data_IF_876349068646
#
_entry.id   IF_876349068646
#
_cell.length_a   1.000
_cell.length_b   1.000
_cell.length_c   1.000
_cell.angle_alpha   90.00
_cell.angle_beta   90.00
_cell.angle_gamma   90.00
#
_symmetry.space_group_name_H-M   'P 1'
#
loop_
_entity.id
_entity.type
_entity.pdbx_description
1 polymer ?
#
# COMPACT_ATOMS: atom_id res chain seq x y z
N UNK A 1 20.27 -7.91 -43.36
CA UNK A 1 19.44 -8.04 -42.25
C UNK A 1 18.52 -7.53 -42.48
N UNK A 2 17.27 -7.58 -42.04
CA UNK A 2 16.44 -6.93 -41.88
C UNK A 2 16.33 -6.80 -40.12
N UNK A 3 15.80 -5.55 -39.94
CA UNK A 3 15.68 -5.09 -38.53
C UNK A 3 14.50 -5.08 -38.16
N UNK A 4 13.49 -5.69 -37.09
CA UNK A 4 12.09 -5.25 -36.61
C UNK A 4 12.21 -4.29 -35.31
N UNK A 5 11.00 -3.64 -35.22
CA UNK A 5 10.97 -2.53 -33.88
C UNK A 5 9.50 -2.31 -34.30
N UNK A 6 9.52 -1.14 -33.41
CA UNK A 6 8.45 -0.88 -33.38
C UNK A 6 8.09 1.29 -33.72
N UNK A 7 6.74 1.62 -33.95
CA UNK A 7 6.57 3.28 -34.36
C UNK A 7 5.67 3.68 -33.85
N UNK A 8 5.40 4.44 -33.07
CA UNK A 8 4.41 5.29 -32.48
C UNK A 8 3.80 6.23 -33.99
N UNK A 9 2.59 6.37 -33.84
CA UNK A 9 1.76 7.32 -35.14
C UNK A 9 0.90 8.04 -34.27
N UNK A 10 1.09 9.79 -34.45
CA UNK A 10 -1.06 10.28 -34.18
C UNK A 10 -1.83 9.32 -34.21
N UNK A 11 -3.36 9.68 -34.27
CA UNK A 11 -4.46 9.36 -34.57
C UNK A 11 -4.74 8.42 -35.95
N UNK A 12 -3.97 10.05 -36.91
CA UNK A 12 -4.41 9.95 -38.63
C UNK A 12 -3.43 9.20 -39.12
N UNK A 13 -2.31 8.21 -38.57
CA UNK A 13 -1.32 7.80 -39.06
C UNK A 13 -0.29 8.77 -39.65
N UNK A 14 -0.22 9.89 -39.17
CA UNK A 14 1.35 11.13 -38.84
C UNK A 14 1.89 10.93 -38.54
N UNK A 15 3.20 11.30 -38.73
CA UNK A 15 4.69 11.22 -37.75
C UNK A 15 5.53 12.62 -38.28
N UNK A 16 5.55 13.51 -37.77
CA UNK A 16 6.16 14.92 -38.15
C UNK A 16 5.50 15.36 -39.11
N UNK A 17 4.19 15.28 -40.05
CA UNK A 17 3.97 15.77 -40.65
C UNK A 17 3.68 14.60 -42.14
N UNK A 18 4.32 13.49 -41.90
CA UNK A 18 4.86 12.35 -42.69
C UNK A 18 3.65 11.46 -42.72
N UNK A 19 2.35 11.11 -44.07
CA UNK A 19 1.48 10.26 -43.86
C UNK A 19 2.07 8.88 -43.92
N UNK A 20 1.68 7.93 -43.32
CA UNK A 20 1.69 6.35 -43.32
C UNK A 20 1.06 5.73 -43.57
N UNK A 21 0.93 4.31 -44.19
CA UNK A 21 -0.57 3.31 -44.47
C UNK A 21 0.53 2.49 -43.76
N UNK A 22 -0.43 1.60 -43.21
CA UNK A 22 0.00 -0.24 -42.90
C UNK A 22 0.24 -0.91 -44.10
N UNK A 23 1.03 -1.88 -44.05
CA UNK A 23 1.57 -2.82 -45.58
C UNK A 23 2.43 -1.97 -46.43
N UNK A 24 2.20 -0.71 -46.36
CA UNK A 24 3.18 -0.02 -47.32
C UNK A 24 4.76 0.08 -46.72
N UNK A 25 5.42 0.23 -47.75
CA UNK A 25 7.05 0.85 -47.73
C UNK A 25 7.18 1.82 -48.17
N UNK A 26 8.16 2.49 -47.76
CA UNK A 26 8.86 4.13 -47.76
C UNK A 26 9.51 4.27 -47.15
N UNK A 27 10.17 4.91 -48.47
CA UNK A 27 11.64 5.32 -48.91
C UNK A 27 12.37 6.97 -49.01
N UNK A 28 13.43 7.18 -47.86
CA UNK A 28 13.88 8.50 -48.04
C UNK A 28 14.86 8.41 -49.00
N UNK A 29 14.88 9.50 -49.77
CA UNK A 29 15.98 9.86 -50.65
C UNK A 29 17.20 11.17 -49.86
N UNK A 30 18.05 10.07 -49.28
CA UNK A 30 18.94 10.88 -48.67
C UNK A 30 20.08 10.33 -47.91
N UNK A 31 20.55 11.33 -47.31
CA UNK A 31 21.24 10.44 -45.83
C UNK A 31 20.55 10.78 -44.76
N UNK A 32 20.56 9.53 -44.18
CA UNK A 32 19.90 9.02 -42.66
C UNK A 32 20.67 9.95 -41.86
N UNK A 33 20.02 11.08 -40.81
CA UNK A 33 20.62 10.97 -39.74
C UNK A 33 19.48 10.83 -38.09
N UNK A 34 20.75 10.55 -37.27
CA UNK A 34 19.84 10.23 -35.90
C UNK A 34 19.12 12.07 -35.34
N UNK A 35 17.35 11.65 -35.06
CA UNK A 35 16.90 12.75 -34.94
C UNK A 35 16.65 13.85 -36.10
N UNK A 36 16.91 13.80 -37.08
CA UNK A 36 16.97 14.85 -38.28
C UNK A 36 16.20 14.23 -39.08
N UNK A 37 16.85 13.51 -40.13
CA UNK A 37 16.03 12.74 -41.68
C UNK A 37 16.32 11.14 -41.17
N UNK A 38 15.08 10.66 -42.37
CA UNK A 38 14.65 9.25 -42.37
C UNK A 38 13.80 8.67 -41.64
N UNK A 39 13.83 7.63 -41.54
CA UNK A 39 12.52 6.89 -40.82
C UNK A 39 12.97 6.90 -39.33
N UNK A 40 12.39 7.22 -38.20
CA UNK A 40 12.80 7.01 -36.48
C UNK A 40 12.16 5.16 -35.96
N UNK A 41 12.72 4.24 -35.53
CA UNK A 41 11.71 3.65 -35.09
C UNK A 41 12.89 3.25 -33.74
N UNK A 42 11.66 2.04 -32.90
CA UNK A 42 12.26 1.94 -31.93
C UNK A 42 12.46 0.33 -31.55
N UNK A 43 13.61 -0.52 -31.25
CA UNK A 43 13.40 -2.11 -31.45
C UNK A 43 12.59 -2.95 -30.03
N UNK A 44 12.31 -1.74 -29.38
CA UNK A 44 11.46 -2.39 -28.35
C UNK A 44 9.97 -1.39 -27.70
N UNK A 45 9.27 -1.76 -28.21
CA UNK A 45 7.62 -1.11 -27.82
C UNK A 45 7.97 -0.03 -26.97
N UNK A 46 8.31 -0.21 -25.87
CA UNK A 46 8.15 0.75 -24.41
C UNK A 46 9.10 1.81 -24.73
N UNK A 47 10.44 1.51 -25.56
CA UNK A 47 11.07 2.76 -26.13
C UNK A 47 10.39 3.79 -26.43
N UNK A 48 9.81 3.63 -27.66
CA UNK A 48 8.68 4.54 -28.27
C UNK A 48 8.55 5.56 -27.54
N UNK A 49 7.98 5.50 -26.70
CA UNK A 49 7.23 6.16 -25.25
C UNK A 49 7.67 6.73 -24.65
N UNK A 50 9.44 7.19 -25.02
CA UNK A 50 10.15 8.30 -24.57
C UNK A 50 10.27 9.30 -25.30
N UNK A 51 9.47 9.36 -26.41
CA UNK A 51 9.45 10.20 -27.61
C UNK A 51 7.68 10.53 -27.80
N UNK A 52 7.15 9.66 -27.59
CA UNK A 52 5.71 9.64 -27.69
C UNK A 52 4.58 9.90 -26.18
N UNK A 53 3.81 10.12 -25.86
CA UNK A 53 2.59 10.04 -24.96
C UNK A 53 1.98 8.75 -25.11
N UNK A 54 2.20 7.99 -23.96
CA UNK A 54 1.48 6.84 -23.53
C UNK A 54 0.44 7.13 -23.76
N UNK A 55 -0.78 6.86 -24.91
CA UNK A 55 -1.97 7.44 -25.09
C UNK A 55 -2.64 6.05 -25.64
N UNK A 56 -3.92 6.08 -25.61
CA UNK A 56 -4.49 4.61 -26.49
C UNK A 56 -5.31 5.14 -28.19
N UNK A 57 -5.58 6.78 -27.96
CA UNK A 57 -5.27 7.25 -29.08
C UNK A 57 -4.55 7.32 -30.02
N UNK A 58 -3.04 7.13 -30.09
CA UNK A 58 -1.99 7.04 -30.45
C UNK A 58 -2.14 5.64 -31.47
N UNK A 59 -1.54 5.71 -32.98
CA UNK A 59 -1.43 4.29 -33.45
C UNK A 59 -0.44 3.89 -33.59
N UNK A 60 -0.49 2.55 -33.05
CA UNK A 60 1.69 1.54 -32.90
C UNK A 60 1.32 0.61 -34.01
N UNK A 61 2.44 0.55 -34.28
CA UNK A 61 2.55 -0.48 -35.91
C UNK A 61 3.77 -0.98 -35.21
N UNK A 62 4.00 -2.49 -35.53
CA UNK A 62 5.48 -3.28 -35.79
C UNK A 62 5.79 -2.98 -36.91
N UNK A 63 7.00 -2.37 -37.22
CA UNK A 63 7.88 -1.95 -38.49
C UNK A 63 9.14 -2.95 -38.80
N UNK A 64 9.18 -2.96 -40.23
CA UNK A 64 10.61 -3.53 -40.02
C UNK A 64 11.19 -2.27 -41.54
N UNK A 65 12.74 -2.45 -41.17
CA UNK A 65 13.57 -1.94 -41.74
C UNK A 65 14.74 -2.36 -42.53
N UNK A 66 14.48 -2.00 -44.17
CA UNK A 66 15.40 -2.54 -45.28
C UNK A 66 16.08 -2.00 -46.00
N UNK A 67 16.53 -1.00 -45.20
CA UNK A 67 17.44 -0.25 -45.92
C UNK A 67 18.32 0.05 -44.89
N UNK A 68 19.45 0.88 -44.74
CA UNK A 68 20.78 1.32 -44.05
C UNK A 68 19.66 1.71 -42.67
N UNK A 69 20.41 1.29 -41.74
CA UNK A 69 20.01 1.18 -40.21
C UNK A 69 21.27 1.95 -39.42
N UNK A 70 20.74 3.18 -38.88
CA UNK A 70 21.74 3.52 -37.81
C UNK A 70 20.68 2.99 -36.34
N UNK A 71 21.58 3.34 -35.19
CA UNK A 71 20.85 3.07 -33.92
C UNK A 71 21.86 3.42 -32.81
N UNK A 72 20.84 4.10 -32.40
CA UNK A 72 21.46 4.66 -30.87
C UNK A 72 21.22 4.38 -29.80
N UNK A 73 21.50 4.55 -29.14
CA UNK A 73 20.64 4.08 -27.02
C UNK A 73 19.05 2.97 -27.75
N UNK A 74 17.89 3.89 -27.40
CA UNK A 74 17.10 3.25 -27.72
C UNK A 74 15.96 3.40 -28.88
N UNK A 75 17.26 4.15 -30.04
CA UNK A 75 16.11 4.52 -31.12
C UNK A 75 17.23 4.24 -32.33
N UNK A 76 16.80 4.25 -33.25
CA UNK A 76 17.22 3.40 -34.37
C UNK A 76 16.42 4.24 -36.01
N UNK A 77 17.87 4.98 -37.25
CA UNK A 77 16.88 5.22 -38.46
C UNK A 77 17.16 4.45 -39.18
N UNK A 78 16.34 4.69 -40.55
CA UNK A 78 16.50 4.16 -41.42
C UNK A 78 16.15 4.78 -42.63
N UNK A 79 16.98 4.69 -43.88
CA UNK A 79 16.20 5.21 -45.14
C UNK A 79 14.91 4.24 -45.85
N UNK A 80 14.74 3.31 -45.48
CA UNK A 80 13.77 2.78 -45.99
C UNK A 80 13.06 1.62 -44.73
N UNK A 81 10.85 1.90 -44.62
CA UNK A 81 11.28 1.30 -43.51
C UNK A 81 9.45 0.98 -44.05
N UNK A 82 8.67 -0.20 -43.90
CA UNK A 82 8.01 -1.52 -43.73
C UNK A 82 7.63 -1.16 -42.88
N UNK A 83 6.27 -0.57 -42.81
CA UNK A 83 4.93 -0.54 -41.38
C UNK A 83 4.10 -2.31 -41.92
N UNK A 84 4.20 -2.93 -41.19
CA UNK A 84 4.25 -4.21 -41.41
C UNK A 84 2.23 -4.32 -41.18
N UNK A 85 2.10 -3.99 -39.58
CA UNK A 85 0.81 -4.31 -38.92
C UNK A 85 0.29 -2.95 -37.69
N UNK A 86 -0.66 -2.99 -37.75
CA UNK A 86 -1.07 -2.31 -36.32
C UNK A 86 -1.06 -2.67 -35.15
N UNK A 87 -0.62 -2.56 -34.20
CA UNK A 87 -0.94 -2.88 -33.27
C UNK A 87 -1.66 -3.02 -32.22
N UNK A 88 -3.11 -3.26 -31.83
CA UNK A 88 -4.12 -2.93 -31.20
C UNK A 88 -3.95 -2.74 -29.95
N UNK A 89 -4.40 -1.42 -29.12
CA UNK A 89 -3.88 -1.64 -27.57
C UNK A 89 -3.98 -2.39 -26.71
N UNK A 90 -4.57 -3.04 -26.71
CA UNK A 90 -4.91 -4.32 -25.62
C UNK A 90 -3.57 -5.35 -25.96
N UNK A 91 -3.18 -5.91 -27.21
CA UNK A 91 -2.33 -6.21 -27.03
C UNK A 91 -0.75 -5.47 -26.91
N UNK A 92 -0.76 -4.18 -27.03
CA UNK A 92 0.35 -3.15 -26.39
C UNK A 92 0.78 -2.95 -25.69
N UNK A 93 -0.59 -3.55 -24.52
CA UNK A 93 -0.51 -3.58 -22.92
C UNK A 93 0.40 -4.74 -22.85
N UNK A 94 0.01 -5.68 -23.42
CA UNK A 94 0.90 -7.23 -23.14
C UNK A 94 2.85 -7.28 -23.72
N UNK A 95 3.20 -6.15 -24.83
CA UNK A 95 4.39 -6.10 -25.12
C UNK A 95 5.03 -4.73 -24.02
N UNK A 96 4.42 -4.33 -23.66
CA UNK A 96 4.83 -3.34 -22.63
C UNK A 96 5.44 -3.18 -21.03
N UNK A 97 4.47 -4.30 -21.11
CA UNK A 97 4.52 -4.60 -19.72
C UNK A 97 4.92 -6.20 -19.33
N UNK A 98 6.04 -6.41 -18.57
CA UNK A 98 6.42 -8.07 -18.05
C UNK A 98 5.10 -8.25 -16.64
N UNK A 99 3.68 -9.13 -16.87
CA UNK A 99 2.94 -9.05 -15.85
C UNK A 99 1.14 -9.04 -16.78
N UNK A 100 0.38 -9.48 -16.32
CA UNK A 100 -1.17 -9.54 -16.63
C UNK A 100 -1.75 -8.16 -16.38
N UNK A 101 -3.08 -8.07 -17.09
CA UNK A 101 -3.73 -7.20 -16.20
C UNK A 101 -3.05 -5.59 -16.03
N UNK A 102 -2.04 -5.04 -16.59
CA UNK A 102 -1.67 -3.61 -16.18
C UNK A 102 -2.45 -3.30 -17.11
N UNK A 103 -2.57 -1.84 -16.93
CA UNK A 103 -3.10 -0.59 -17.69
C UNK A 103 -2.42 0.26 -17.91
N UNK A 104 -0.63 0.44 -17.85
CA UNK A 104 0.39 1.49 -17.89
C UNK A 104 1.35 0.83 -18.61
N UNK A 105 2.26 1.68 -18.27
CA UNK A 105 3.69 1.57 -19.34
C UNK A 105 4.82 1.07 -18.59
N UNK A 106 5.21 -0.44 -18.60
CA UNK A 106 6.50 -0.88 -18.10
C UNK A 106 6.47 -1.06 -16.85
N UNK A 107 5.33 -1.90 -16.46
CA UNK A 107 5.12 -2.58 -15.16
C UNK A 107 5.83 -3.97 -15.32
N UNK A 108 6.50 -4.43 -14.36
CA UNK A 108 6.83 -5.97 -13.90
C UNK A 108 5.92 -6.24 -12.47
N UNK A 109 5.05 -7.62 -12.94
CA UNK A 109 3.84 -7.94 -12.50
C UNK A 109 2.34 -7.46 -12.69
N UNK A 110 1.52 -8.76 -11.67
CA UNK A 110 0.04 -8.28 -12.39
C UNK A 110 -0.32 -7.81 -11.54
N UNK A 111 -1.86 -6.91 -12.65
CA UNK A 111 -2.33 -6.28 -12.13
C UNK A 111 -2.13 -4.73 -11.58
N UNK A 112 -1.26 -4.17 -11.91
CA UNK A 112 -0.92 -3.05 -11.91
C UNK A 112 -2.01 -1.85 -12.41
N UNK A 113 -1.72 -1.03 -12.07
CA UNK A 113 -2.24 0.09 -12.50
C UNK A 113 -1.80 1.35 -12.34
N UNK A 114 -1.24 1.97 -13.50
CA UNK A 114 -0.39 3.05 -13.85
C UNK A 114 1.03 2.74 -14.06
N UNK A 115 2.11 2.95 -14.13
CA UNK A 115 2.94 3.01 -15.01
C UNK A 115 4.36 2.86 -14.20
N UNK A 116 5.36 2.04 -14.65
CA UNK A 116 6.66 1.65 -13.78
C UNK A 116 6.83 0.94 -13.08
N UNK A 117 5.75 0.22 -12.22
CA UNK A 117 5.78 -0.26 -11.11
C UNK A 117 6.29 -2.07 -11.20
N UNK A 118 6.75 -2.10 -10.34
CA UNK A 118 7.39 -3.94 -9.93
C UNK A 118 6.63 -4.34 -8.77
N UNK A 119 6.06 -5.66 -9.26
CA UNK A 119 5.06 -6.39 -8.06
C UNK A 119 3.82 -6.74 -8.36
N UNK A 120 3.03 -6.49 -7.73
CA UNK A 120 1.81 -6.60 -8.30
C UNK A 120 0.52 -5.76 -7.54
N UNK A 121 -0.31 -6.03 -8.08
CA UNK A 121 -1.50 -5.07 -7.73
C UNK A 121 -1.41 -3.04 -6.79
N UNK A 122 -0.61 -2.67 -7.52
CA UNK A 122 -0.03 -1.19 -7.50
C UNK A 122 -1.19 -0.34 -8.38
N UNK A 123 -1.47 0.48 -7.37
CA UNK A 123 -1.90 1.66 -8.14
C UNK A 123 -1.52 3.31 -7.96
N UNK A 124 -0.84 3.55 -9.05
CA UNK A 124 0.29 4.49 -9.25
C UNK A 124 1.41 4.08 -10.08
N UNK A 125 2.05 5.02 -9.75
CA UNK A 125 3.45 4.75 -10.77
C UNK A 125 5.03 4.91 -9.45
N UNK A 126 5.91 4.31 -9.88
CA UNK A 126 7.19 4.03 -9.81
C UNK A 126 6.96 2.78 -8.28
N UNK A 127 5.93 2.06 -8.27
CA UNK A 127 5.89 1.70 -7.02
C UNK A 127 7.10 0.24 -7.19
N UNK A 128 7.27 -0.27 -5.77
CA UNK A 128 8.14 -1.32 -5.98
C UNK A 128 7.80 -2.64 -4.60
N UNK A 129 6.77 -3.65 -5.04
CA UNK A 129 6.48 -4.42 -3.67
C UNK A 129 4.45 -4.83 -4.62
N UNK A 130 4.01 -4.72 -3.47
CA UNK A 130 2.62 -5.05 -3.41
C UNK A 130 1.37 -4.57 -2.92
N UNK A 131 0.60 -4.03 -3.86
CA UNK A 131 -0.55 -3.20 -2.82
C UNK A 131 -0.81 -1.87 -2.49
N UNK A 132 0.37 -1.22 -3.41
CA UNK A 132 0.76 0.07 -3.41
C UNK A 132 -0.77 1.21 -3.51
N UNK A 133 -0.71 1.70 -3.12
CA UNK A 133 -1.55 2.72 -3.73
C UNK A 133 -1.08 4.50 -3.61
N UNK A 134 -0.61 5.56 -4.78
CA UNK A 134 0.17 6.10 -4.86
C UNK A 134 1.50 5.81 -5.60
N UNK A 135 2.47 6.99 -5.39
CA UNK A 135 3.61 6.76 -5.88
C UNK A 135 4.87 6.60 -5.27
N UNK A 136 5.74 6.02 -6.24
CA UNK A 136 7.47 5.91 -5.60
C UNK A 136 7.36 5.43 -4.32
N UNK A 137 6.35 4.31 -3.93
CA UNK A 137 6.33 3.63 -2.50
C UNK A 137 7.09 2.31 -2.93
N UNK A 138 7.96 2.02 -2.02
CA UNK A 138 9.12 0.27 -2.07
C UNK A 138 8.35 -0.02 -0.76
N UNK A 139 7.94 -1.46 -0.75
CA UNK A 139 7.18 -2.26 0.12
C UNK A 139 6.20 -2.24 -0.14
N UNK A 140 5.23 -2.44 1.20
CA UNK A 140 3.78 -3.57 0.56
C UNK A 140 2.57 -2.74 1.30
N UNK A 141 1.69 -2.66 0.67
CA UNK A 141 0.54 -1.99 1.52
C UNK A 141 0.25 -0.62 1.97
N UNK A 142 1.19 0.42 1.32
CA UNK A 142 1.25 1.43 1.51
C UNK A 142 0.35 2.41 0.69
N UNK A 143 -0.44 3.43 1.59
CA UNK A 143 -1.31 4.31 0.75
C UNK A 143 -0.46 5.60 1.12
N UNK A 144 -0.50 6.53 -0.12
CA UNK A 144 0.52 7.68 -0.14
C UNK A 144 1.17 7.63 -0.97
N UNK A 145 2.40 8.37 -0.88
CA UNK A 145 3.58 8.43 -1.68
C UNK A 145 5.08 8.57 -1.59
N UNK A 146 6.07 7.88 -1.55
CA UNK A 146 7.53 8.34 -0.81
C UNK A 146 7.95 7.15 0.37
N UNK A 147 6.95 6.43 0.70
CA UNK A 147 7.09 5.49 1.74
C UNK A 147 7.86 4.29 1.67
N UNK A 148 8.90 4.13 2.05
CA UNK A 148 9.35 2.62 2.67
C UNK A 148 9.46 1.82 4.18
N UNK A 149 9.06 0.63 3.27
CA UNK A 149 8.17 -0.02 4.85
C UNK A 149 6.64 -0.86 4.33
N UNK A 150 6.63 -0.95 5.33
CA UNK A 150 5.09 -1.73 4.82
C UNK A 150 4.11 -1.42 5.94
N UNK A 151 2.52 -1.16 5.02
CA UNK A 151 1.30 -0.63 5.92
C UNK A 151 1.32 1.06 6.20
N UNK A 152 2.15 2.01 5.71
CA UNK A 152 2.25 2.93 5.98
C UNK A 152 1.34 3.93 5.38
N UNK A 153 0.55 4.55 6.10
CA UNK A 153 -0.46 5.84 5.18
C UNK A 153 -0.06 7.05 5.45
N UNK A 154 0.27 7.85 4.36
CA UNK A 154 0.74 9.23 4.56
C UNK A 154 2.12 9.33 3.32
N UNK A 155 2.82 10.05 3.88
CA UNK A 155 4.12 10.35 3.04
C UNK A 155 5.68 10.47 3.56
N UNK A 156 6.45 9.96 2.99
CA UNK A 156 7.71 9.92 3.07
C UNK A 156 8.16 9.05 4.90
N UNK A 157 7.90 8.71 4.89
CA UNK A 157 8.05 7.42 6.01
C UNK A 157 8.58 6.57 5.52
N UNK A 158 9.30 6.17 6.60
CA UNK A 158 10.62 5.19 6.40
C UNK A 158 10.52 4.25 7.89
N UNK A 159 10.35 2.65 7.73
CA UNK A 159 9.85 1.85 8.41
C UNK A 159 8.31 0.97 8.16
N UNK A 160 7.12 0.81 9.08
CA UNK A 160 6.16 -0.15 9.03
C UNK A 160 5.35 0.68 9.97
N UNK A 161 4.31 0.38 9.49
CA UNK A 161 2.57 1.02 9.77
C UNK A 161 2.71 2.46 10.46
N UNK A 162 3.33 3.58 9.96
CA UNK A 162 3.41 5.10 10.14
C UNK A 162 2.17 5.46 9.77
N UNK A 163 1.60 6.43 10.20
CA UNK A 163 0.52 7.09 10.02
C UNK A 163 0.78 8.35 10.17
N UNK A 164 0.59 9.43 8.95
CA UNK A 164 1.22 10.40 8.81
C UNK A 164 2.39 10.65 7.78
N UNK A 165 3.51 11.91 8.26
CA UNK A 165 4.23 12.12 7.38
C UNK A 165 5.84 12.19 8.07
N UNK A 166 6.89 12.02 6.74
CA UNK A 166 7.72 12.30 7.47
C UNK A 166 8.75 11.47 8.75
N UNK A 167 7.78 10.34 8.97
CA UNK A 167 8.32 9.28 10.35
C UNK A 167 9.50 8.28 9.76
N UNK A 168 10.57 8.33 10.85
CA UNK A 168 11.52 7.28 10.89
C UNK A 168 11.57 6.27 12.09
N UNK A 169 11.21 4.92 12.12
CA UNK A 169 10.89 3.87 12.57
C UNK A 169 9.29 3.39 12.36
N UNK A 170 9.14 3.01 13.08
CA UNK A 170 7.78 2.25 13.54
C UNK A 170 6.56 2.66 14.20
N UNK A 171 5.19 2.33 13.92
CA UNK A 171 4.06 2.91 14.37
C UNK A 171 3.94 3.71 15.31
N UNK A 172 4.46 4.72 14.19
CA UNK A 172 4.36 6.25 14.53
C UNK A 172 3.06 6.99 13.89
N UNK A 173 2.26 7.73 15.09
CA UNK A 173 1.27 8.62 14.41
C UNK A 173 1.35 10.04 14.52
N UNK A 174 1.70 10.62 13.49
CA UNK A 174 2.02 12.04 13.02
C UNK A 174 2.96 12.60 12.52
N UNK A 175 3.93 13.31 12.54
CA UNK A 175 4.81 14.03 11.39
C UNK A 175 6.35 14.06 12.30
N UNK A 176 7.25 13.94 11.53
CA UNK A 176 8.40 14.22 11.96
C UNK A 176 8.87 13.65 12.77
N UNK A 177 8.69 12.16 13.31
CA UNK A 177 8.88 11.31 14.63
C UNK A 177 10.14 10.41 14.39
N UNK A 178 10.79 10.93 14.82
CA UNK A 178 12.05 9.27 14.71
C UNK A 178 12.27 8.67 15.93
N UNK A 179 12.63 6.92 15.63
CA UNK A 179 11.61 5.99 16.92
C UNK A 179 10.66 5.21 16.45
N UNK A 180 10.13 4.68 17.26
CA UNK A 180 8.88 3.67 17.37
C UNK A 180 7.80 4.03 18.07
N UNK A 181 6.54 4.19 17.81
CA UNK A 181 5.59 3.97 18.76
C UNK A 181 5.11 5.84 19.43
N UNK A 182 5.14 6.45 18.35
CA UNK A 182 5.48 7.92 18.74
C UNK A 182 3.93 8.63 18.44
N UNK A 183 2.87 9.00 19.14
CA UNK A 183 1.87 9.72 18.81
C UNK A 183 2.06 11.36 18.56
N UNK A 184 1.88 11.86 18.18
CA UNK A 184 1.91 13.25 18.22
C UNK A 184 3.29 13.69 16.71
N UNK A 185 3.89 14.96 16.76
CA UNK A 185 5.11 15.65 15.50
C UNK A 185 6.48 15.74 16.69
N UNK A 186 7.62 15.46 15.81
CA UNK A 186 8.93 15.99 16.33
C UNK A 186 9.13 15.29 17.41
N UNK A 187 8.83 14.12 17.81
CA UNK A 187 9.51 13.29 18.93
C UNK A 187 10.76 12.76 18.17
N UNK A 188 12.17 12.16 19.05
CA UNK A 188 13.34 12.21 18.97
C UNK A 188 13.57 10.15 19.64
N UNK A 189 12.47 9.97 20.10
CA UNK A 189 12.88 9.15 21.07
C UNK A 189 11.35 8.08 20.50
N UNK A 190 11.22 6.65 21.74
CA UNK A 190 10.45 5.57 21.42
C UNK A 190 8.98 6.01 22.89
N UNK A 191 8.11 5.65 22.32
CA UNK A 191 6.83 5.57 23.27
C UNK A 191 6.12 7.22 24.05
N UNK A 192 6.50 7.98 22.76
CA UNK A 192 6.23 9.28 23.28
C UNK A 192 5.15 9.96 22.46
N UNK A 193 4.30 10.77 23.64
CA UNK A 193 2.98 11.66 23.20
C UNK A 193 3.17 12.86 23.35
N UNK A 194 3.06 13.58 22.41
CA UNK A 194 3.03 15.00 22.12
C UNK A 194 4.29 15.43 21.28
N UNK A 195 4.62 16.47 21.65
CA UNK A 195 5.22 17.50 20.91
C UNK A 195 6.88 17.64 21.41
N UNK A 196 7.96 17.67 20.36
CA UNK A 196 9.53 17.80 20.61
C UNK A 196 9.99 16.89 21.44
N UNK A 197 9.44 15.64 22.12
CA UNK A 197 10.18 14.79 23.01
C UNK A 197 11.37 13.86 22.59
N UNK A 198 12.30 14.36 23.52
CA UNK A 198 13.80 13.33 22.92
C UNK A 198 14.47 12.60 24.23
N UNK A 199 13.34 12.20 24.65
CA UNK A 199 13.67 11.21 26.31
C UNK A 199 12.20 10.14 26.16
N UNK A 200 12.61 9.13 26.50
CA UNK A 200 11.50 8.39 26.97
C UNK A 200 10.32 8.99 28.17
N UNK A 201 9.40 9.26 27.57
CA UNK A 201 8.45 9.46 28.97
C UNK A 201 7.91 8.79 30.00
N UNK A 202 7.95 8.94 31.12
CA UNK A 202 7.61 8.01 32.13
C UNK A 202 6.03 7.69 31.91
N UNK A 203 5.65 6.45 32.22
CA UNK A 203 4.40 5.86 32.30
C UNK A 203 3.57 6.16 33.28
N UNK A 204 2.49 6.79 32.59
CA UNK A 204 1.31 7.33 33.85
C UNK A 204 0.75 6.14 34.24
N UNK A 205 0.18 5.43 35.06
CA UNK A 205 -0.94 4.35 35.67
C UNK A 205 -1.34 5.12 36.60
N UNK A 206 -2.80 5.12 36.52
CA UNK A 206 -4.01 5.72 37.21
C UNK A 206 -3.70 7.36 37.70
N UNK A 207 -3.92 7.93 36.03
CA UNK A 207 -3.26 9.36 36.31
C UNK A 207 -2.07 9.88 36.52
N UNK A 208 -1.55 8.67 37.54
CA UNK A 208 -0.15 9.50 38.69
C UNK A 208 1.67 8.85 37.32
N UNK A 209 2.79 9.69 37.55
CA UNK A 209 3.55 8.92 36.72
C UNK A 209 4.42 7.45 37.34
N UNK A 210 5.30 6.89 37.20
CA UNK A 210 5.95 5.91 37.54
C UNK A 210 7.38 5.91 37.46
N UNK A 211 8.05 5.00 37.80
CA UNK A 211 9.41 5.05 37.55
C UNK A 211 9.16 3.74 36.74
N UNK A 212 8.55 2.72 36.52
CA UNK A 212 8.58 2.05 35.40
C UNK A 212 8.74 1.68 34.09
N UNK A 213 9.73 0.86 33.36
CA UNK A 213 9.12 0.89 31.83
C UNK A 213 8.44 -0.02 31.39
N UNK A 214 8.14 0.52 30.13
CA UNK A 214 6.71 -0.20 29.89
C UNK A 214 6.71 -2.00 30.10
N UNK A 215 7.97 -2.81 29.70
CA UNK A 215 7.96 -3.75 30.07
C UNK A 215 7.34 -4.36 30.67
N UNK A 216 8.10 -3.69 31.86
CA UNK A 216 7.87 -4.21 33.65
C UNK A 216 6.58 -3.96 33.62
N UNK A 217 5.66 -2.32 33.44
CA UNK A 217 4.15 -2.53 33.78
C UNK A 217 3.31 -3.12 32.70
N UNK A 218 3.32 -3.99 31.60
CA UNK A 218 3.12 -5.40 31.01
C UNK A 218 3.47 -6.33 31.69
N UNK A 219 4.42 -6.89 32.27
CA UNK A 219 4.51 -7.93 33.54
C UNK A 219 4.21 -7.95 34.40
N UNK A 220 3.41 -7.03 34.87
CA UNK A 220 2.41 -6.92 35.88
C UNK A 220 1.47 -7.88 35.70
N UNK A 221 1.18 -8.69 36.72
CA UNK A 221 0.35 -9.80 37.83
C UNK A 221 -1.17 -9.13 37.11
N UNK A 222 -1.36 -8.21 37.53
CA UNK A 222 -2.71 -7.56 37.63
C UNK A 222 -3.26 -6.68 36.15
N UNK A 223 -1.91 -6.57 35.14
CA UNK A 223 -2.35 -5.76 34.19
C UNK A 223 -2.42 -7.47 33.25
N UNK A 224 -1.51 -8.77 33.61
CA UNK A 224 -1.81 -9.44 32.75
C UNK A 224 -3.18 -10.42 33.01
N UNK A 225 -3.65 -9.91 34.19
CA UNK A 225 -5.06 -10.93 34.51
C UNK A 225 -5.98 -10.10 33.84
N UNK A 226 -6.22 -8.58 33.73
CA UNK A 226 -7.15 -8.15 32.90
C UNK A 226 -6.76 -8.22 31.51
N UNK A 227 -5.88 -8.19 30.95
CA UNK A 227 -5.56 -8.51 29.24
C UNK A 227 -6.30 -10.08 29.09
N UNK A 228 -5.84 -10.43 30.26
CA UNK A 228 -6.00 -12.20 29.34
C UNK A 228 -7.43 -12.73 29.59
N UNK A 229 -8.11 -11.77 30.19
CA UNK A 229 -9.85 -12.16 30.76
C UNK A 229 -10.44 -11.21 29.83
N UNK A 230 -10.22 -10.66 29.37
CA UNK A 230 -11.25 -9.20 28.61
C UNK A 230 -11.49 -9.98 27.76
N UNK A 231 -12.78 -10.26 27.12
CA UNK A 231 -13.36 -10.22 26.19
C UNK A 231 -14.86 -9.54 25.99
N UNK A 232 -15.32 -9.43 24.92
CA UNK A 232 -16.25 -8.63 24.55
C UNK A 232 -16.76 -8.84 23.48
N UNK A 233 -16.53 -10.42 22.80
CA UNK A 233 -17.08 -10.51 21.54
C UNK A 233 -16.86 -12.49 21.52
N UNK A 234 -17.64 -13.26 21.35
CA UNK A 234 -17.63 -14.55 21.44
C UNK A 234 -18.61 -15.18 20.32
N UNK A 235 -18.70 -16.15 20.21
CA UNK A 235 -19.48 -17.05 18.99
C UNK A 235 -20.52 -17.99 20.08
N UNK A 236 -22.16 -17.76 19.62
CA UNK A 236 -23.00 -18.62 20.12
C UNK A 236 -23.40 -19.34 18.59
N UNK A 237 -23.47 -20.77 18.85
CA UNK A 237 -23.57 -21.37 18.17
C UNK A 237 -24.84 -21.60 18.04
N UNK A 238 -25.54 -22.24 16.94
CA UNK A 238 -27.02 -22.02 16.54
C UNK A 238 -27.84 -23.04 17.80
N UNK A 239 -27.20 -24.34 18.24
CA UNK A 239 -27.69 -25.31 19.68
C UNK A 239 -27.81 -24.51 20.53
N UNK A 240 -26.97 -23.42 21.07
CA UNK A 240 -27.07 -22.64 22.00
C UNK A 240 -27.79 -21.56 22.08
N UNK A 241 -28.41 -21.28 20.87
CA UNK A 241 -28.93 -20.02 20.83
C UNK A 241 -30.12 -19.96 21.26
N UNK A 242 -31.02 -19.01 22.25
CA UNK A 242 -32.20 -18.51 22.33
C UNK A 242 -33.73 -18.44 21.26
N UNK A 243 -34.56 -18.66 21.26
CA UNK A 243 -35.56 -18.23 20.08
C UNK A 243 -35.61 -16.66 19.83
N UNK A 244 -34.99 -15.50 20.92
CA UNK A 244 -35.02 -14.43 20.66
C UNK A 244 -33.76 -13.83 19.62
N UNK A 245 -32.45 -14.93 19.98
CA UNK A 245 -31.20 -14.67 19.05
C UNK A 245 -31.61 -15.30 18.09
N UNK A 246 -32.58 -16.40 17.88
CA UNK A 246 -32.84 -16.60 16.25
C UNK A 246 -33.67 -15.93 14.91
N UNK A 247 -34.38 -15.18 16.11
CA UNK A 247 -35.16 -14.55 15.93
C UNK A 247 -34.06 -13.05 14.85
N UNK A 248 -33.32 -12.72 16.07
CA UNK A 248 -32.27 -11.58 16.19
C UNK A 248 -31.75 -11.93 14.37
N UNK A 249 -31.32 -13.01 14.58
CA UNK A 249 -30.11 -13.44 13.70
C UNK A 249 -30.33 -14.44 12.66
N UNK A 250 -31.41 -14.24 11.60
CA UNK A 250 -32.17 -15.27 10.73
C UNK A 250 -31.09 -15.81 10.02
N UNK A 251 -30.02 -15.91 9.70
CA UNK A 251 -29.18 -16.41 9.12
C UNK A 251 -28.24 -17.73 9.90
N UNK A 252 -28.62 -17.97 11.07
CA UNK A 252 -28.27 -18.54 11.96
C UNK A 252 -27.89 -20.15 11.61
N UNK A 253 -28.97 -20.63 10.74
CA UNK A 253 -28.72 -21.73 10.33
C UNK A 253 -27.44 -22.27 9.22
N UNK A 254 -27.69 -21.12 8.52
CA UNK A 254 -26.47 -20.99 7.33
C UNK A 254 -25.11 -20.98 7.86
N UNK A 255 -24.76 -20.27 8.94
CA UNK A 255 -23.64 -19.19 9.61
C UNK A 255 -23.25 -20.72 10.39
N UNK A 256 -24.39 -21.12 11.11
CA UNK A 256 -23.99 -22.59 12.62
C UNK A 256 -23.67 -21.76 13.66
N UNK A 257 -24.64 -20.34 13.24
CA UNK A 257 -24.23 -19.25 14.82
C UNK A 257 -24.40 -18.10 14.46
N UNK A 258 -24.07 -16.96 15.40
CA UNK A 258 -23.87 -15.66 15.38
C UNK A 258 -22.76 -15.05 16.30
N UNK A 259 -21.86 -14.05 15.69
CA UNK A 259 -20.98 -13.26 17.20
C UNK A 259 -22.00 -12.41 18.20
N UNK A 260 -21.93 -12.84 19.14
CA UNK A 260 -22.32 -11.87 20.17
C UNK A 260 -21.80 -10.82 20.83
N UNK A 261 -21.90 -9.70 20.45
CA UNK A 261 -21.15 -8.56 21.10
C UNK A 261 -21.63 -7.88 22.15
N UNK A 262 -20.82 -7.32 23.43
CA UNK A 262 -21.92 -6.76 24.29
C UNK A 262 -20.53 -5.45 24.19
N UNK A 263 -21.12 -4.16 25.15
CA UNK A 263 -20.73 -2.99 25.04
C UNK A 263 -19.13 -3.49 26.25
N UNK A 264 -18.25 -2.25 25.94
CA UNK A 264 -16.83 -2.27 26.73
C UNK A 264 -17.30 -2.55 28.46
N UNK A 265 -18.00 -1.73 28.81
CA UNK A 265 -18.37 -1.37 30.52
C UNK A 265 -19.35 -2.49 30.61
N UNK A 266 -19.99 -3.32 29.80
CA UNK A 266 -20.41 -4.86 30.33
C UNK A 266 -19.39 -5.70 30.38
N UNK A 267 -18.92 -5.90 29.37
CA UNK A 267 -17.46 -7.23 28.99
C UNK A 267 -16.66 -6.79 30.32
N UNK A 268 -16.30 -5.32 30.78
CA UNK A 268 -15.59 -5.48 32.11
C UNK A 268 -15.73 -6.32 32.87
N UNK A 269 -17.55 -6.01 33.65
CA UNK A 269 -18.02 -6.21 34.91
C UNK A 269 -18.08 -7.84 34.80
N UNK A 270 -18.27 -8.41 33.21
CA UNK A 270 -18.94 -9.95 33.19
C UNK A 270 -17.09 -10.46 33.46
N UNK A 271 -16.04 -10.02 33.06
CA UNK A 271 -14.71 -10.41 33.39
C UNK A 271 -14.76 -10.22 35.14
N UNK A 272 -14.79 -9.04 35.37
CA UNK A 272 -14.35 -8.88 37.10
C UNK A 272 -15.59 -9.85 37.93
N UNK A 273 -16.74 -10.34 37.72
CA UNK A 273 -17.80 -11.00 37.77
C UNK A 273 -16.71 -12.79 37.95
N UNK A 274 -16.22 -12.84 37.08
CA UNK A 274 -15.29 -14.47 36.71
C UNK A 274 -14.19 -14.47 37.90
N UNK A 275 -13.33 -13.21 37.76
CA UNK A 275 -12.02 -13.32 38.42
C UNK A 275 -12.17 -14.18 40.11
N UNK A 276 -11.44 -14.69 40.26
CA UNK A 276 -11.44 -15.00 41.56
C UNK A 276 -10.80 -13.73 42.63
N UNK A 277 -11.20 -13.78 43.86
CA UNK A 277 -10.88 -13.23 44.87
C UNK A 277 -9.51 -12.88 44.87
N UNK A 278 -8.50 -13.68 44.94
CA UNK A 278 -7.06 -13.52 44.58
C UNK A 278 -6.62 -12.45 43.30
N UNK A 279 -6.80 -12.89 42.18
CA UNK A 279 -6.73 -12.04 41.39
C UNK A 279 -7.55 -10.64 40.79
N UNK A 280 -8.97 -10.79 41.73
CA UNK A 280 -9.11 -9.12 42.10
C UNK A 280 -8.23 -8.24 42.99
N UNK A 281 -7.74 -9.12 43.73
CA UNK A 281 -6.53 -8.67 44.49
C UNK A 281 -5.67 -8.00 43.92
N UNK A 282 -4.64 -8.98 42.87
CA UNK A 282 -3.50 -8.88 42.45
C UNK A 282 -3.92 -7.01 41.43
N UNK A 283 -5.19 -7.14 40.67
CA UNK A 283 -5.85 -5.93 39.96
C UNK A 283 -5.63 -4.28 41.11
N UNK A 284 -5.83 -4.75 41.99
CA UNK A 284 -5.77 -3.72 43.02
C UNK A 284 -4.50 -3.41 43.87
N UNK A 285 -3.44 -4.24 43.43
CA UNK A 285 -2.16 -3.86 43.98
C UNK A 285 -1.55 -3.33 42.36
N UNK A 286 -1.65 -3.07 41.57
CA UNK A 286 -1.62 -2.22 40.71
C UNK A 286 -0.66 -0.97 40.96
N UNK A 287 0.59 -0.28 40.93
CA UNK A 287 0.70 1.21 41.46
C UNK A 287 -0.17 2.16 41.09
N UNK A 288 -0.35 2.88 42.20
CA UNK A 288 -1.25 3.88 42.10
C UNK A 288 -3.03 3.59 42.20
N UNK A 289 -3.16 2.51 42.31
CA UNK A 289 -4.38 1.93 41.76
C UNK A 289 -5.18 3.10 42.39
N UNK A 290 -6.36 3.01 41.92
CA UNK A 290 -7.29 4.13 42.37
C UNK A 290 -9.01 3.45 41.94
N UNK A 291 -9.79 3.68 42.91
CA UNK A 291 -10.86 3.07 42.67
C UNK A 291 -11.83 4.07 41.36
N UNK A 292 -11.80 4.83 41.68
CA UNK A 292 -12.92 5.90 40.87
C UNK A 292 -12.66 6.09 39.51
N UNK A 293 -10.88 6.14 39.15
CA UNK A 293 -10.36 6.12 37.61
C UNK A 293 -10.84 4.46 37.35
N UNK A 294 -10.36 3.57 38.16
CA UNK A 294 -11.19 2.18 37.69
C UNK A 294 -12.55 2.01 36.96
N UNK A 295 -13.48 2.56 38.41
CA UNK A 295 -14.61 2.44 38.01
C UNK A 295 -15.12 3.43 36.68
N UNK A 296 -14.62 4.85 36.78
CA UNK A 296 -14.51 5.78 35.30
C UNK A 296 -14.54 4.71 34.07
N UNK A 297 -13.68 3.99 34.03
CA UNK A 297 -12.91 3.20 32.92
C UNK A 297 -13.88 2.08 32.98
N UNK A 298 -13.90 1.34 33.40
CA UNK A 298 -14.56 -0.16 33.42
C UNK A 298 -15.85 -0.29 34.20
N UNK A 299 -16.55 0.73 34.52
CA UNK A 299 -17.76 0.59 35.07
C UNK A 299 -17.96 -0.37 36.42
N UNK A 300 -16.72 -0.84 37.28
CA UNK A 300 -16.80 -1.50 38.20
C UNK A 300 -16.67 -0.97 39.02
N UNK A 301 -17.47 -1.38 40.38
CA UNK A 301 -17.50 -0.97 41.31
C UNK A 301 -16.72 -1.61 42.51
N UNK A 302 -15.71 -1.19 43.41
CA UNK A 302 -14.45 -1.98 44.03
C UNK A 302 -14.95 -1.23 45.83
N UNK A 303 -16.17 -2.20 46.21
CA UNK A 303 -16.35 -2.27 47.16
C UNK A 303 -15.24 -2.19 48.54
N UNK A 304 -15.12 -1.36 49.42
CA UNK A 304 -14.41 -1.49 50.72
C UNK A 304 -14.49 -2.58 51.59
#
# INVERSE_FOLDING_TARGET
MSIKGFKVFNPDWTCRGFQYKVGETFVHNGNIEMCGAGFHFCQKASDCFNYYNFNSQNKVAEVEALGLVETQEDKSVTDKIKIIREIEWSELLTIVNDGKNCTGLGNTGDWNTGSRNTGSRNTGGWNTGSRNTGDCNTGSRNTGSRNTGDCNTGSRNTGDWNTGSRNTGDWNTGSRNTGDWNTGDWNSTNYSTGFFNSVEQNIFLFNKPTSMSRDEIHSLKGIQILNWNFENSWWIYSVNMSDDEKKSNPKYETTGGYLKTVDFKTACKMMWENLSENERQEVMKLPNFDSNIFYEITGIIISK
#
